data_IF_958219003976
#
_entry.id   IF_958219003976
#
_cell.length_a   1.000
_cell.length_b   1.000
_cell.length_c   1.000
_cell.angle_alpha   90.00
_cell.angle_beta   90.00
_cell.angle_gamma   90.00
#
_symmetry.space_group_name_H-M   'P 1'
#
loop_
_entity.id
_entity.type
_entity.pdbx_description
1 polymer ?
#
# COMPACT_ATOMS: atom_id res chain seq x y z
N UNK A 1 101.18 -40.16 -7.10
CA UNK A 1 102.58 -39.90 -7.94
C UNK A 1 102.66 -38.76 -8.13
N UNK A 2 104.07 -37.90 -7.54
CA UNK A 2 104.42 -36.64 -7.96
C UNK A 2 104.11 -35.27 -8.17
N UNK A 3 103.82 -34.64 -7.20
CA UNK A 3 105.14 -33.59 -7.28
C UNK A 3 104.95 -32.35 -8.26
N UNK A 4 105.98 -31.35 -7.77
CA UNK A 4 104.93 -30.16 -7.25
C UNK A 4 105.66 -28.47 -7.69
N UNK A 5 105.12 -27.69 -7.67
CA UNK A 5 106.14 -26.69 -7.60
C UNK A 5 105.87 -25.22 -7.11
N UNK A 6 106.38 -24.62 -6.41
CA UNK A 6 106.74 -23.60 -5.79
C UNK A 6 107.22 -22.29 -6.49
N UNK A 7 106.05 -21.40 -6.40
CA UNK A 7 107.96 -19.89 -6.17
C UNK A 7 106.55 -18.90 -6.45
N UNK A 8 106.92 -18.19 -5.35
CA UNK A 8 107.95 -17.16 -4.86
C UNK A 8 107.30 -15.28 -4.83
N UNK A 9 106.61 -14.92 -4.16
CA UNK A 9 107.42 -13.42 -3.62
C UNK A 9 107.21 -12.64 -4.51
N UNK A 10 106.44 -11.07 -4.55
CA UNK A 10 106.91 -10.10 -5.03
C UNK A 10 105.76 -9.07 -3.94
N UNK A 11 106.13 -9.21 -2.69
CA UNK A 11 105.59 -7.85 -1.87
C UNK A 11 105.66 -6.60 -2.62
N UNK A 12 104.85 -6.21 -3.52
CA UNK A 12 104.99 -4.61 -3.70
C UNK A 12 104.31 -4.08 -2.54
N UNK A 13 105.33 -2.77 -2.30
CA UNK A 13 105.10 -1.95 -0.86
C UNK A 13 103.81 -0.71 -1.80
N UNK A 14 102.76 -0.76 -1.54
CA UNK A 14 101.92 0.11 -1.58
C UNK A 14 102.51 1.07 -0.79
N UNK A 15 102.74 2.37 -1.73
CA UNK A 15 102.83 4.23 -1.19
C UNK A 15 101.79 4.44 -0.01
N UNK A 16 102.14 5.25 1.27
CA UNK A 16 101.17 5.57 1.78
C UNK A 16 99.76 6.36 1.13
N UNK A 17 100.12 7.06 -0.33
CA UNK A 17 99.75 8.19 -0.38
C UNK A 17 98.18 7.03 -1.38
N UNK A 18 98.42 5.86 -2.23
CA UNK A 18 97.41 5.32 -2.63
C UNK A 18 96.40 4.51 -1.16
N UNK A 19 96.72 4.11 -0.59
CA UNK A 19 96.09 3.29 0.92
C UNK A 19 94.97 4.84 1.06
N UNK A 20 95.40 5.81 1.04
CA UNK A 20 94.73 7.15 1.84
C UNK A 20 93.44 7.21 0.49
N UNK A 21 93.66 7.56 -0.54
CA UNK A 21 93.21 7.32 -1.92
C UNK A 21 91.98 6.65 -1.67
N UNK A 22 92.20 5.22 -1.25
CA UNK A 22 91.00 4.13 -1.21
C UNK A 22 90.43 3.47 -0.60
N UNK A 23 90.95 4.26 0.86
CA UNK A 23 90.15 4.42 2.08
C UNK A 23 89.49 5.44 2.08
N UNK A 24 89.53 7.27 1.56
CA UNK A 24 88.68 7.63 0.96
C UNK A 24 87.53 7.45 -0.04
N UNK A 25 87.89 6.80 -1.22
CA UNK A 25 87.00 6.59 -1.96
C UNK A 25 85.51 5.43 -1.52
N UNK A 26 86.41 4.62 -0.45
CA UNK A 26 85.41 3.35 -0.07
C UNK A 26 84.52 4.08 1.29
N UNK A 27 85.06 5.55 1.73
CA UNK A 27 84.15 6.01 2.67
C UNK A 27 83.43 7.26 1.99
N UNK A 28 83.46 7.90 0.78
CA UNK A 28 82.63 8.57 0.12
C UNK A 28 81.37 7.47 -0.82
N UNK A 29 81.79 6.31 -0.96
CA UNK A 29 80.79 5.52 -1.55
C UNK A 29 80.04 4.89 -0.18
N UNK A 30 81.13 4.60 0.40
CA UNK A 30 79.62 4.49 1.85
C UNK A 30 78.83 5.84 2.26
N UNK A 31 78.94 6.37 1.96
CA UNK A 31 78.82 7.75 2.19
C UNK A 31 77.17 8.17 1.28
N UNK A 32 77.33 7.85 0.18
CA UNK A 32 76.92 7.88 -1.26
C UNK A 32 75.51 6.79 -0.63
N UNK A 33 76.20 5.84 -0.53
CA UNK A 33 75.14 4.18 0.00
C UNK A 33 74.57 4.27 0.84
N UNK A 34 75.04 5.17 2.44
CA UNK A 34 74.25 5.64 2.66
C UNK A 34 72.83 6.75 3.16
N UNK A 35 73.75 7.68 2.00
CA UNK A 35 72.78 8.67 1.50
C UNK A 35 71.09 8.25 0.60
N UNK A 36 71.84 7.61 -0.46
CA UNK A 36 70.76 6.67 -0.97
C UNK A 36 69.79 5.61 -0.28
N UNK A 37 70.29 4.87 0.46
CA UNK A 37 69.36 3.77 1.42
C UNK A 37 68.44 4.99 2.36
N UNK A 38 69.32 5.77 2.80
CA UNK A 38 68.44 6.77 3.50
C UNK A 38 67.04 7.04 3.09
N UNK A 39 67.34 7.77 1.88
CA UNK A 39 66.30 8.37 0.66
C UNK A 39 65.30 7.20 0.21
N UNK A 40 65.68 6.42 -0.05
CA UNK A 40 64.83 5.22 0.04
C UNK A 40 64.06 4.44 1.03
N UNK A 41 64.74 4.50 1.77
CA UNK A 41 63.73 3.98 3.01
C UNK A 41 62.75 5.03 3.45
N UNK A 42 63.04 6.54 3.54
CA UNK A 42 61.99 7.46 3.58
C UNK A 42 60.79 7.47 2.34
N UNK A 43 61.10 7.22 1.04
CA UNK A 43 60.23 7.18 0.40
C UNK A 43 59.63 6.43 0.14
N UNK A 44 60.05 4.90 1.10
CA UNK A 44 59.39 3.68 1.03
C UNK A 44 58.32 3.99 2.13
N UNK A 45 58.63 4.68 3.59
CA UNK A 45 58.19 5.29 4.34
C UNK A 45 56.76 5.95 4.26
N UNK A 46 57.14 7.18 3.53
CA UNK A 46 55.57 8.00 2.54
C UNK A 46 54.96 6.90 2.07
N UNK A 47 55.72 5.92 0.88
CA UNK A 47 54.40 5.49 0.13
C UNK A 47 53.89 4.80 1.04
N UNK A 48 54.16 3.99 2.03
CA UNK A 48 53.38 3.68 2.80
C UNK A 48 52.58 3.88 3.28
N UNK A 49 52.87 4.38 3.90
CA UNK A 49 52.01 5.84 4.76
C UNK A 49 51.04 6.32 3.58
N UNK A 50 51.11 6.77 2.79
CA UNK A 50 50.16 7.13 1.08
C UNK A 50 49.39 6.12 1.59
N UNK A 51 50.19 4.99 1.10
CA UNK A 51 48.80 3.85 0.62
C UNK A 51 48.09 3.35 2.14
N UNK A 52 48.67 3.76 3.64
CA UNK A 52 48.15 3.01 4.73
C UNK A 52 46.65 4.37 4.40
N UNK A 53 46.81 6.11 4.54
CA UNK A 53 46.02 6.76 4.23
C UNK A 53 45.23 6.49 3.48
N UNK A 54 45.68 5.98 1.98
CA UNK A 54 44.34 5.84 0.80
C UNK A 54 43.49 4.65 0.71
N UNK A 55 44.02 3.70 1.65
CA UNK A 55 43.48 2.48 2.24
C UNK A 55 42.21 3.08 3.22
N UNK A 56 42.95 3.40 4.42
CA UNK A 56 42.30 4.62 5.48
C UNK A 56 40.35 4.98 4.85
N UNK A 57 41.01 5.92 3.86
CA UNK A 57 40.38 6.69 2.87
C UNK A 57 39.11 6.01 2.63
N UNK A 58 39.19 4.78 1.58
CA UNK A 58 38.76 4.20 0.77
C UNK A 58 37.65 3.02 1.85
N UNK A 59 38.04 2.81 2.67
CA UNK A 59 37.61 1.65 3.69
C UNK A 59 36.48 2.95 4.23
N UNK A 60 36.83 3.74 4.77
CA UNK A 60 36.00 5.50 4.88
C UNK A 60 34.61 5.24 4.20
N UNK A 61 35.17 5.77 3.38
CA UNK A 61 34.16 5.96 2.06
C UNK A 61 33.54 4.87 2.01
N UNK A 62 33.60 3.52 1.75
CA UNK A 62 33.09 1.95 1.61
C UNK A 62 32.19 1.78 3.05
N UNK A 63 32.25 2.07 4.33
CA UNK A 63 31.89 2.31 5.36
C UNK A 63 30.57 3.17 5.12
N UNK A 64 31.16 4.24 4.69
CA UNK A 64 29.44 5.53 4.57
C UNK A 64 28.40 4.97 3.60
N UNK A 65 29.47 4.39 2.35
CA UNK A 65 28.41 4.33 1.61
C UNK A 65 27.29 2.90 1.40
N UNK A 66 28.21 1.84 2.61
CA UNK A 66 27.75 0.91 2.85
C UNK A 66 26.42 1.13 4.09
N UNK A 67 26.92 2.13 4.74
CA UNK A 67 26.17 2.18 6.26
C UNK A 67 24.38 3.01 5.65
N UNK A 68 24.87 3.86 4.52
CA UNK A 68 23.59 4.42 3.67
C UNK A 68 22.53 3.56 2.80
N UNK A 69 23.69 2.80 2.19
CA UNK A 69 22.89 1.79 1.62
C UNK A 69 21.64 1.21 2.49
N UNK A 70 22.46 0.37 3.83
CA UNK A 70 22.09 -0.24 5.21
C UNK A 70 20.79 0.58 5.49
N UNK A 71 20.82 1.40 5.70
CA UNK A 71 19.89 2.64 5.93
C UNK A 71 18.96 2.74 5.42
N UNK A 72 18.85 2.78 3.92
CA UNK A 72 17.98 3.61 2.91
C UNK A 72 17.27 2.25 2.25
N UNK A 73 17.90 0.90 2.24
CA UNK A 73 17.18 -0.17 1.55
C UNK A 73 17.44 -1.35 2.34
N UNK A 74 18.42 -2.04 3.20
CA UNK A 74 18.03 -3.21 3.83
C UNK A 74 17.02 -2.71 5.10
N UNK A 75 17.17 -1.94 6.44
CA UNK A 75 16.39 -1.73 7.03
C UNK A 75 14.93 -1.65 6.89
N UNK A 76 14.89 -0.28 6.02
CA UNK A 76 13.02 0.15 5.85
C UNK A 76 11.93 -0.66 5.35
N UNK A 77 12.53 -1.90 4.96
CA UNK A 77 11.61 -2.88 4.66
C UNK A 77 11.33 -4.08 5.64
N UNK A 78 12.19 -4.05 6.87
CA UNK A 78 12.39 -5.14 7.77
C UNK A 78 11.70 -4.30 8.80
N UNK A 79 11.71 -3.02 8.42
CA UNK A 79 10.78 -2.28 10.26
C UNK A 79 9.30 -2.62 10.40
N UNK A 80 8.72 -3.59 11.60
CA UNK A 80 7.26 -3.74 11.37
C UNK A 80 6.24 -2.25 10.57
N UNK A 81 5.64 -2.37 10.08
CA UNK A 81 4.07 -1.66 10.19
C UNK A 81 3.04 -1.49 11.10
N UNK A 82 2.69 -2.90 11.25
CA UNK A 82 1.83 -2.87 12.52
C UNK A 82 1.44 -4.61 12.75
N UNK A 83 0.77 -5.05 13.80
CA UNK A 83 0.46 -6.40 14.36
C UNK A 83 -1.02 -6.22 14.74
N UNK A 84 -0.89 -7.80 14.71
CA UNK A 84 -2.38 -8.25 15.43
C UNK A 84 -2.09 -9.16 16.21
N UNK A 85 -2.44 -9.25 17.69
CA UNK A 85 -1.64 -10.10 18.11
C UNK A 85 0.02 -10.91 18.20
N UNK A 86 -0.03 -12.00 17.87
CA UNK A 86 1.40 -12.30 17.55
C UNK A 86 2.39 -12.55 15.84
N UNK A 87 1.17 -11.93 15.22
CA UNK A 87 1.67 -11.48 13.54
C UNK A 87 1.84 -10.15 13.32
N UNK A 88 3.21 -10.18 12.91
CA UNK A 88 3.67 -8.61 12.80
C UNK A 88 3.47 -8.48 11.23
N UNK A 89 3.50 -7.17 10.91
CA UNK A 89 3.60 -6.91 8.74
C UNK A 89 4.74 -6.04 8.84
N UNK A 90 4.87 -6.41 8.05
CA UNK A 90 6.41 -5.12 7.68
C UNK A 90 6.19 -4.64 7.08
N UNK A 91 6.80 -3.21 6.60
CA UNK A 91 6.75 -2.49 6.08
C UNK A 91 7.05 -2.35 4.29
N UNK A 92 8.22 -3.60 4.51
CA UNK A 92 7.93 -4.78 3.18
C UNK A 92 6.99 -5.26 2.49
N UNK A 93 6.17 -5.99 3.48
CA UNK A 93 4.65 -6.46 3.21
C UNK A 93 4.30 -5.62 3.29
N UNK A 94 4.07 -4.38 3.27
CA UNK A 94 2.76 -3.17 2.80
C UNK A 94 3.02 -3.22 1.51
N UNK A 95 4.07 -2.59 1.20
CA UNK A 95 4.80 -2.15 -0.46
C UNK A 95 4.59 -3.07 -1.17
N UNK A 96 4.69 -4.34 -0.73
CA UNK A 96 4.28 -5.41 -1.89
C UNK A 96 2.50 -5.68 -1.52
N UNK A 97 1.90 -5.16 -1.07
CA UNK A 97 0.46 -5.41 -0.78
C UNK A 97 -0.08 -4.04 -1.68
N UNK A 98 0.51 -2.94 -1.45
CA UNK A 98 -0.05 -1.83 -2.50
C UNK A 98 0.56 -2.13 -3.84
N UNK A 99 1.41 -2.92 -4.12
CA UNK A 99 1.35 -3.22 -5.35
C UNK A 99 0.96 -3.92 -6.64
N UNK A 100 0.22 -4.98 -5.41
CA UNK A 100 -0.77 -5.71 -5.36
C UNK A 100 -1.88 -4.83 -6.30
N UNK A 101 -2.32 -4.03 -5.28
CA UNK A 101 -3.69 -2.89 -5.40
C UNK A 101 -3.31 -1.87 -6.70
N UNK A 102 -1.42 -1.61 -6.83
CA UNK A 102 -1.91 -1.06 -8.12
C UNK A 102 -1.71 -1.44 -9.35
N UNK A 103 -1.41 -3.00 -9.46
CA UNK A 103 -1.96 -3.95 -10.65
C UNK A 103 -3.28 -3.98 -11.03
N UNK A 104 -4.08 -4.03 -10.04
CA UNK A 104 -5.60 -4.42 -9.92
C UNK A 104 -6.42 -2.93 -10.21
N UNK A 105 -5.92 -1.99 -10.03
CA UNK A 105 -6.70 -0.83 -10.10
C UNK A 105 -5.81 0.05 -10.55
N UNK A 106 -5.24 0.51 -10.95
CA UNK A 106 -3.98 1.00 -11.93
C UNK A 106 -3.21 2.60 -10.82
N UNK A 107 -3.48 3.41 -11.38
CA UNK A 107 -3.07 4.62 -10.39
C UNK A 107 -3.21 4.64 -8.72
N UNK A 108 -3.17 4.70 -7.61
CA UNK A 108 -3.26 4.54 -6.65
C UNK A 108 -2.83 5.86 -5.84
N UNK A 109 -3.56 6.80 -4.69
CA UNK A 109 -3.72 7.90 -4.48
C UNK A 109 -2.08 7.55 -3.45
N UNK A 110 -0.93 7.68 -3.32
CA UNK A 110 -0.05 7.49 -2.39
C UNK A 110 0.85 8.16 -1.16
N UNK A 111 0.08 9.68 -0.91
CA UNK A 111 -0.28 9.98 0.17
C UNK A 111 -1.20 9.57 1.77
N UNK A 112 -2.48 8.70 0.68
CA UNK A 112 -3.21 8.64 1.17
C UNK A 112 -3.04 6.41 2.11
N UNK A 113 -3.13 6.21 0.70
CA UNK A 113 -3.22 4.87 0.50
C UNK A 113 -2.36 3.65 1.17
N UNK A 114 -0.81 4.19 1.83
CA UNK A 114 -0.61 3.54 2.47
C UNK A 114 -0.63 2.98 3.98
N UNK A 115 -1.63 4.20 4.07
CA UNK A 115 -1.90 4.11 5.64
C UNK A 115 -3.44 3.47 5.84
N UNK A 116 -4.06 3.00 4.62
CA UNK A 116 -5.78 2.93 4.46
C UNK A 116 -5.19 1.47 4.32
N UNK A 117 -4.60 0.97 3.60
CA UNK A 117 -3.59 -0.08 3.27
C UNK A 117 -3.28 -1.19 4.13
N UNK A 118 -2.50 -0.16 4.70
CA UNK A 118 -2.24 -1.00 6.16
C UNK A 118 -3.46 -1.51 7.54
N UNK A 119 -4.08 -0.42 7.32
CA UNK A 119 -5.46 -0.66 8.48
C UNK A 119 -6.34 -1.88 7.70
N UNK A 120 -6.44 -2.10 6.10
CA UNK A 120 -7.37 -2.97 5.42
C UNK A 120 -6.37 -4.53 5.56
N UNK A 121 -5.39 -4.30 5.79
CA UNK A 121 -4.28 -5.13 6.17
C UNK A 121 -4.44 -6.15 7.70
N UNK A 122 -4.49 -5.31 8.50
CA UNK A 122 -4.55 -5.36 9.38
C UNK A 122 -6.34 -5.67 10.01
N UNK A 123 -7.25 -5.21 9.54
CA UNK A 123 -8.33 -6.01 9.42
C UNK A 123 -8.94 -7.14 8.80
N UNK A 124 -7.88 -7.43 7.70
CA UNK A 124 -7.68 -9.02 7.03
C UNK A 124 -7.59 -9.98 7.84
N UNK A 125 -6.28 -9.47 8.90
CA UNK A 125 -6.03 -10.88 9.79
C UNK A 125 -6.69 -10.57 11.13
N UNK A 126 -7.11 -9.45 11.73
CA UNK A 126 -8.34 -9.44 12.79
C UNK A 126 -9.13 -10.30 12.13
N UNK A 127 -9.91 -10.42 11.24
CA UNK A 127 -11.14 -11.00 10.46
C UNK A 127 -10.80 -12.51 10.77
N UNK A 128 -9.15 -13.07 10.08
CA UNK A 128 -8.63 -14.33 9.73
C UNK A 128 -8.50 -15.08 11.18
N UNK A 129 -7.91 -14.48 12.32
CA UNK A 129 -8.08 -14.75 13.68
C UNK A 129 -9.26 -14.81 14.40
N UNK A 130 -10.49 -14.01 14.11
CA UNK A 130 -11.82 -14.11 14.78
C UNK A 130 -12.76 -14.95 14.13
N UNK A 131 -12.47 -15.14 12.70
CA UNK A 131 -13.48 -15.97 11.88
C UNK A 131 -13.24 -17.19 12.45
N UNK A 132 -12.58 -18.12 12.73
CA UNK A 132 -13.32 -19.63 13.31
C UNK A 132 -13.87 -19.38 14.57
N UNK A 133 -14.35 -18.55 15.15
CA UNK A 133 -15.30 -18.27 16.46
C UNK A 133 -16.74 -17.68 15.81
N UNK A 134 -16.29 -16.91 14.64
CA UNK A 134 -17.46 -16.60 13.93
C UNK A 134 -18.31 -17.53 12.87
N UNK A 135 -17.62 -18.76 13.27
CA UNK A 135 -17.94 -19.33 12.11
C UNK A 135 -17.81 -19.69 10.73
N UNK A 136 -16.55 -18.26 10.45
CA UNK A 136 -16.57 -17.72 8.95
C UNK A 136 -14.76 -18.74 8.53
N UNK A 137 -15.19 -19.93 7.57
CA UNK A 137 -14.06 -20.04 7.20
C UNK A 137 -14.29 -20.44 5.91
N UNK A 138 -13.05 -20.41 5.14
CA UNK A 138 -12.68 -20.13 3.65
C UNK A 138 -11.33 -21.03 3.20
N UNK A 139 -11.95 -22.23 3.03
CA UNK A 139 -11.17 -23.09 2.32
C UNK A 139 -10.19 -22.72 1.10
N UNK A 140 -9.40 -23.87 0.80
CA UNK A 140 -8.60 -23.80 -1.06
C UNK A 140 -9.98 -24.15 -1.88
N UNK A 141 -10.95 -24.92 -1.68
CA UNK A 141 -12.07 -25.29 -2.51
C UNK A 141 -12.38 -23.78 -2.62
N UNK A 142 -13.00 -23.24 -1.88
CA UNK A 142 -13.70 -21.57 -1.85
C UNK A 142 -12.84 -20.79 -2.66
N UNK A 143 -11.48 -20.92 -2.53
CA UNK A 143 -10.66 -19.75 -3.66
C UNK A 143 -10.85 -20.80 -4.83
N UNK A 144 -10.51 -22.04 -5.16
CA UNK A 144 -10.05 -22.57 -6.56
C UNK A 144 -11.72 -22.32 -6.80
N UNK A 145 -12.84 -22.40 -6.37
CA UNK A 145 -14.13 -21.90 -6.77
C UNK A 145 -14.49 -20.73 -7.15
N UNK A 146 -14.08 -19.78 -6.99
CA UNK A 146 -14.24 -17.85 -6.76
C UNK A 146 -12.89 -17.77 -8.04
N UNK A 147 -12.10 -18.33 -8.26
CA UNK A 147 -11.27 -18.27 -9.42
C UNK A 147 -11.60 -18.77 -10.43
N UNK A 148 -12.62 -20.01 -10.47
CA UNK A 148 -13.30 -20.14 -11.63
C UNK A 148 -14.50 -19.27 -11.97
N UNK A 149 -15.00 -18.72 -11.12
CA UNK A 149 -16.32 -18.05 -11.67
C UNK A 149 -15.83 -16.77 -12.14
N UNK A 150 -14.90 -16.30 -11.67
CA UNK A 150 -13.98 -15.07 -12.12
C UNK A 150 -14.01 -15.59 -13.51
N UNK A 151 -12.78 -16.62 -14.42
CA UNK A 151 -12.34 -16.58 -14.98
C UNK A 151 -13.04 -17.70 -16.31
N UNK A 152 -13.68 -18.15 -16.13
CA UNK A 152 -14.48 -18.67 -16.94
C UNK A 152 -15.23 -18.42 -17.63
N UNK A 153 -15.09 -18.36 -18.88
CA UNK A 153 -15.64 -17.81 -19.83
C UNK A 153 -17.78 -18.60 -19.60
N UNK A 154 -18.41 -16.75 -19.62
CA UNK A 154 -19.81 -17.22 -19.36
C UNK A 154 -20.49 -18.01 -21.20
N UNK A 155 -21.06 -19.55 -20.92
CA UNK A 155 -21.55 -19.95 -21.62
C UNK A 155 -23.19 -19.70 -21.78
N UNK A 156 -23.13 -19.52 -23.59
CA UNK A 156 -24.52 -19.02 -24.16
C UNK A 156 -25.43 -20.43 -23.67
N UNK A 157 -26.56 -20.12 -23.18
CA UNK A 157 -27.47 -20.90 -22.97
C UNK A 157 -27.56 -22.04 -24.19
N UNK A 158 -27.58 -23.63 -23.85
CA UNK A 158 -27.59 -24.43 -25.03
C UNK A 158 -26.09 -25.24 -25.31
N UNK A 159 -25.15 -24.45 -25.28
CA UNK A 159 -23.82 -24.75 -25.82
C UNK A 159 -23.36 -26.39 -25.07
N UNK A 160 -22.93 -27.09 -25.18
CA UNK A 160 -22.42 -28.20 -24.85
C UNK A 160 -21.02 -27.79 -24.91
N UNK A 161 -19.89 -27.74 -23.78
CA UNK A 161 -18.97 -27.38 -23.80
C UNK A 161 -18.36 -28.27 -23.47
N UNK A 162 -16.37 -28.54 -24.08
CA UNK A 162 -16.11 -29.84 -23.24
C UNK A 162 -15.14 -29.31 -22.57
N UNK A 163 -14.96 -30.13 -21.27
CA UNK A 163 -15.04 -29.90 -20.02
C UNK A 163 -13.26 -29.56 -20.14
N UNK A 164 -12.41 -29.89 -20.79
CA UNK A 164 -10.85 -29.92 -21.11
C UNK A 164 -10.79 -28.44 -21.83
N UNK A 165 -11.31 -27.88 -22.76
CA UNK A 165 -11.56 -26.81 -23.40
C UNK A 165 -11.97 -25.71 -22.36
N UNK A 166 -12.77 -25.70 -21.22
CA UNK A 166 -12.77 -24.80 -20.42
C UNK A 166 -11.97 -24.47 -19.27
N UNK A 167 -11.41 -25.85 -19.08
CA UNK A 167 -10.49 -25.54 -18.20
C UNK A 167 -9.17 -25.16 -18.99
N UNK A 168 -8.39 -25.19 -20.07
CA UNK A 168 -7.46 -24.68 -20.70
C UNK A 168 -7.83 -22.70 -20.84
N UNK A 169 -8.88 -22.63 -21.21
CA UNK A 169 -10.07 -21.25 -21.35
C UNK A 169 -10.00 -20.51 -20.24
N UNK A 170 -9.96 -21.20 -19.06
CA UNK A 170 -9.90 -20.71 -17.21
C UNK A 170 -8.12 -20.21 -16.86
N UNK A 171 -7.66 -21.04 -17.48
CA UNK A 171 -5.65 -20.78 -17.00
C UNK A 171 -5.42 -20.01 -18.18
N UNK A 172 -5.58 -19.75 -19.09
CA UNK A 172 -5.45 -18.72 -19.82
C UNK A 172 -5.77 -17.31 -19.61
N UNK A 173 -6.91 -17.71 -19.31
CA UNK A 173 -7.50 -16.00 -19.02
C UNK A 173 -7.16 -15.65 -17.63
N UNK A 174 -7.20 -16.62 -16.36
CA UNK A 174 -5.80 -16.18 -15.18
C UNK A 174 -4.50 -16.26 -15.53
N UNK A 175 -3.89 -16.73 -16.31
CA UNK A 175 -2.52 -16.50 -16.58
C UNK A 175 -2.79 -14.83 -17.57
N UNK A 176 -3.31 -14.79 -18.18
CA UNK A 176 -3.28 -13.17 -18.85
C UNK A 176 -3.93 -11.71 -18.31
N UNK A 177 -4.53 -12.57 -16.77
CA UNK A 177 -5.02 -11.37 -15.99
C UNK A 177 -3.62 -11.26 -14.54
N UNK A 178 -3.00 -12.17 -14.14
CA UNK A 178 -1.69 -12.28 -13.93
C UNK A 178 -0.86 -11.46 -14.28
N UNK A 179 -0.63 -11.82 -15.66
CA UNK A 179 0.65 -10.78 -16.42
C UNK A 179 0.40 -9.56 -16.61
N UNK A 180 -1.16 -8.96 -16.72
CA UNK A 180 -1.73 -7.56 -16.93
C UNK A 180 -1.54 -6.76 -15.52
N UNK A 181 -2.05 -7.64 -14.21
CA UNK A 181 -1.79 -7.30 -13.10
C UNK A 181 -0.31 -7.33 -12.25
N UNK A 182 0.71 -8.08 -13.00
CA UNK A 182 1.91 -8.66 -12.51
C UNK A 182 1.58 -8.67 -10.53
N UNK A 183 0.56 -9.99 -10.93
CA UNK A 183 0.20 -10.56 -9.51
C UNK A 183 1.36 -12.38 -10.28
N UNK A 184 1.37 -13.32 -8.87
CA UNK A 184 1.78 -13.93 -9.01
C UNK A 184 0.21 -14.69 -8.33
N UNK A 185 0.27 -15.99 -8.69
CA UNK A 185 -0.64 -16.74 -8.32
C UNK A 185 -1.27 -16.58 -6.55
N UNK A 186 -0.45 -17.10 -5.76
CA UNK A 186 0.03 -16.94 -4.91
C UNK A 186 -0.90 -15.73 -3.96
N UNK A 187 -0.68 -14.52 -4.56
CA UNK A 187 -0.75 -13.03 -3.86
C UNK A 187 -2.15 -13.48 -4.30
N UNK A 188 -2.91 -13.74 -5.35
CA UNK A 188 -4.01 -13.53 -6.15
C UNK A 188 -5.20 -14.35 -5.23
N UNK A 189 -4.49 -15.58 -4.68
CA UNK A 189 -5.17 -16.50 -4.00
C UNK A 189 -5.12 -16.18 -2.68
N UNK A 190 -4.38 -15.20 -1.81
CA UNK A 190 -4.58 -14.59 -0.51
C UNK A 190 -5.51 -13.30 -1.24
N UNK A 191 -5.82 -12.56 -1.64
CA UNK A 191 -7.01 -12.02 -1.98
C UNK A 191 -8.22 -12.42 -2.11
N UNK A 192 -8.17 -13.11 -2.76
CA UNK A 192 -9.48 -14.20 -3.20
C UNK A 192 -10.37 -14.56 -1.63
N UNK A 193 -9.13 -15.10 -0.46
CA UNK A 193 -9.44 -15.70 0.46
C UNK A 193 -9.89 -14.00 1.61
N UNK A 194 -8.95 -13.15 1.81
CA UNK A 194 -9.39 -12.15 2.21
C UNK A 194 -11.07 -11.50 1.85
N UNK A 195 -11.20 -11.18 0.35
CA UNK A 195 -12.48 -10.90 -0.29
C UNK A 195 -13.90 -11.78 0.28
N UNK A 196 -13.33 -13.74 0.45
CA UNK A 196 -14.44 -14.18 1.03
C UNK A 196 -14.80 -14.56 2.30
N UNK A 197 -13.48 -14.22 2.50
CA UNK A 197 -13.57 -14.35 4.35
C UNK A 197 -14.81 -13.00 4.72
N UNK A 198 -14.68 -11.15 3.92
CA UNK A 198 -15.18 -10.38 4.18
C UNK A 198 -16.72 -10.17 3.80
N UNK A 199 -17.07 -11.04 2.40
CA UNK A 199 -18.14 -11.65 2.33
C UNK A 199 -18.91 -12.23 3.09
N UNK A 200 -18.21 -13.69 3.69
CA UNK A 200 -18.96 -13.79 4.45
C UNK A 200 -19.23 -13.55 5.77
N UNK A 201 -18.63 -12.69 6.59
CA UNK A 201 -19.10 -11.72 7.40
C UNK A 201 -20.32 -11.00 7.07
N UNK A 202 -20.08 -10.04 5.99
CA UNK A 202 -20.83 -9.59 5.59
C UNK A 202 -22.53 -10.17 5.37
N UNK A 203 -22.56 -11.39 4.79
CA UNK A 203 -23.49 -12.31 4.95
C UNK A 203 -23.72 -12.95 6.75
N UNK A 204 -23.26 -12.67 6.90
CA UNK A 204 -23.75 -13.37 8.93
C UNK A 204 -24.08 -12.18 9.81
N UNK A 205 -23.40 -10.70 9.53
CA UNK A 205 -23.85 -9.43 9.99
C UNK A 205 -25.24 -9.37 9.03
N UNK A 206 -25.44 -9.72 8.02
CA UNK A 206 -26.47 -9.31 7.62
C UNK A 206 -28.03 -10.10 7.74
N UNK A 207 -28.01 -10.89 8.25
CA UNK A 207 -28.86 -12.21 8.49
C UNK A 207 -29.54 -11.35 10.25
N UNK A 208 -28.79 -10.06 10.68
CA UNK A 208 -29.79 -9.41 11.93
C UNK A 208 -30.31 -8.32 11.22
N UNK A 209 -30.32 -8.11 9.84
CA UNK A 209 -31.49 -7.15 9.14
C UNK A 209 -32.91 -7.54 8.98
N UNK A 210 -33.93 -6.60 9.65
CA UNK A 210 -34.78 -7.20 8.98
C UNK A 210 -35.50 -6.33 7.77
N UNK A 211 -36.15 -7.74 7.44
CA UNK A 211 -36.98 -6.83 5.54
C UNK A 211 -37.65 -6.27 5.65
N UNK A 212 -38.48 -5.30 6.81
CA UNK A 212 -39.08 -4.26 6.77
C UNK A 212 -38.63 -3.29 8.27
N UNK A 213 -38.09 -1.99 8.33
CA UNK A 213 -37.63 -1.02 8.98
C UNK A 213 -38.36 0.20 8.57
N UNK A 214 -38.27 1.31 10.13
CA UNK A 214 -38.52 2.69 9.74
C UNK A 214 -37.49 3.63 8.97
N UNK A 215 -38.07 3.94 8.04
CA UNK A 215 -37.53 4.52 7.14
C UNK A 215 -38.04 5.89 6.49
N UNK A 216 -37.22 6.86 6.42
CA UNK A 216 -37.39 8.20 5.85
C UNK A 216 -37.01 8.17 4.20
N UNK A 217 -38.31 9.24 3.37
CA UNK A 217 -38.00 9.10 1.59
C UNK A 217 -37.05 10.30 1.76
N UNK A 218 -36.02 10.67 1.56
CA UNK A 218 -35.58 11.69 1.16
C UNK A 218 -35.27 11.93 -0.90
N UNK A 219 -34.64 13.34 -0.49
CA UNK A 219 -33.55 12.87 -1.82
C UNK A 219 -32.55 13.97 -1.44
N UNK A 220 -31.27 14.29 -2.40
CA UNK A 220 -30.31 14.70 -1.99
C UNK A 220 -29.48 15.02 -2.85
N UNK A 221 -28.99 16.31 -2.51
CA UNK A 221 -27.29 16.80 -3.29
C UNK A 221 -26.21 16.46 -2.93
N UNK A 222 -25.44 16.11 -3.30
CA UNK A 222 -24.11 15.80 -3.02
C UNK A 222 -22.84 16.38 -3.53
N UNK A 223 -22.02 17.30 -2.97
CA UNK A 223 -21.07 17.95 -4.06
C UNK A 223 -19.85 17.17 -3.28
N UNK A 224 -18.87 17.21 -3.89
CA UNK A 224 -17.73 16.39 -3.57
C UNK A 224 -16.93 17.90 -2.96
N UNK A 225 -15.95 17.16 -1.77
CA UNK A 225 -15.13 18.00 -0.93
C UNK A 225 -14.93 19.09 -1.67
N UNK A 226 -13.55 19.17 -2.70
CA UNK A 226 -13.37 20.31 -3.93
C UNK A 226 -13.69 20.85 -5.09
N UNK A 227 -15.14 20.26 -4.78
CA UNK A 227 -16.30 21.17 -5.37
C UNK A 227 -16.11 22.41 -5.44
N UNK A 228 -16.03 23.27 -6.72
CA UNK A 228 -15.62 24.35 -6.93
C UNK A 228 -17.46 25.07 -6.48
N UNK A 229 -18.18 24.31 -6.43
CA UNK A 229 -19.64 24.92 -6.14
C UNK A 229 -19.36 25.02 -4.80
N UNK A 230 -20.17 26.27 -4.79
CA UNK A 230 -20.64 26.63 -2.81
C UNK A 230 -21.93 25.93 -2.83
N UNK A 231 -21.95 25.26 -1.59
CA UNK A 231 -23.25 24.33 -1.16
C UNK A 231 -23.92 25.64 -0.28
N UNK A 232 -23.65 26.30 -0.04
CA UNK A 232 -24.22 27.46 0.64
C UNK A 232 -25.22 28.50 -0.51
N UNK A 233 -24.96 28.34 -1.50
CA UNK A 233 -25.46 28.78 -3.06
C UNK A 233 -26.29 27.65 -3.53
N UNK A 234 -26.17 26.58 -3.55
CA UNK A 234 -26.87 25.59 -3.89
C UNK A 234 -28.11 25.58 -3.37
N UNK A 235 -28.13 25.72 -1.39
CA UNK A 235 -28.88 26.21 -0.82
C UNK A 235 -30.17 26.90 -0.78
N UNK A 236 -29.82 28.45 -1.36
CA UNK A 236 -30.11 29.50 -1.61
C UNK A 236 -30.87 29.22 -2.32
N UNK A 237 -30.40 29.02 -3.69
CA UNK A 237 -31.27 28.58 -4.97
C UNK A 237 -32.43 27.59 -4.40
N UNK A 238 -32.22 26.62 -3.79
CA UNK A 238 -33.41 25.73 -3.49
C UNK A 238 -34.70 26.28 -2.84
N UNK A 239 -34.67 27.56 -2.13
CA UNK A 239 -35.80 28.49 -1.79
C UNK A 239 -36.66 29.20 -2.86
N UNK A 240 -36.57 28.99 -4.43
CA UNK A 240 -37.01 29.47 -5.42
C UNK A 240 -37.17 28.39 -6.31
N UNK A 241 -36.04 27.52 -6.65
CA UNK A 241 -36.16 26.49 -8.00
C UNK A 241 -36.48 25.17 -7.27
N UNK A 242 -37.11 24.56 -8.07
CA UNK A 242 -37.30 22.78 -8.00
C UNK A 242 -35.86 22.21 -7.60
N UNK A 243 -35.96 21.49 -6.78
CA UNK A 243 -34.95 20.62 -6.18
C UNK A 243 -34.21 19.44 -7.48
N UNK A 244 -35.24 18.85 -8.03
CA UNK A 244 -34.67 18.33 -8.80
C UNK A 244 -34.02 18.75 -9.94
N UNK A 245 -34.31 19.88 -10.38
CA UNK A 245 -33.58 21.23 -11.56
C UNK A 245 -32.40 20.77 -10.92
N UNK A 246 -31.90 21.57 -9.34
CA UNK A 246 -31.22 21.55 -9.06
C UNK A 246 -29.76 20.94 -8.72
N UNK A 247 -30.46 19.98 -8.48
CA UNK A 247 -29.97 18.50 -8.55
C UNK A 247 -29.35 18.08 -9.62
N UNK A 248 -29.96 17.99 -10.95
CA UNK A 248 -29.87 17.69 -11.81
C UNK A 248 -28.17 18.07 -12.92
N UNK A 249 -28.16 20.15 -12.28
CA UNK A 249 -27.06 20.80 -12.83
C UNK A 249 -25.63 20.32 -11.83
N UNK A 250 -26.08 20.35 -10.84
CA UNK A 250 -24.58 20.48 -9.76
C UNK A 250 -24.32 19.04 -8.92
N UNK A 251 -25.30 18.18 -8.93
CA UNK A 251 -25.12 16.66 -8.37
C UNK A 251 -24.29 15.68 -9.26
N UNK A 252 -22.74 15.91 -9.39
CA UNK A 252 -21.65 15.22 -10.07
C UNK A 252 -21.34 14.03 -9.69
N UNK A 253 -21.78 13.74 -8.01
CA UNK A 253 -21.56 12.73 -7.33
C UNK A 253 -22.51 11.49 -6.74
N UNK A 254 -23.52 11.42 -7.43
CA UNK A 254 -24.96 10.92 -6.76
C UNK A 254 -24.36 9.34 -7.14
N UNK A 255 -24.22 9.20 -5.77
CA UNK A 255 -23.86 7.33 -6.09
C UNK A 255 -24.53 6.78 -5.24
N UNK A 256 -26.00 7.05 -5.12
CA UNK A 256 -27.41 6.10 -4.61
C UNK A 256 -28.65 7.44 -4.95
N UNK A 257 -28.46 8.72 -5.82
CA UNK A 257 -29.63 9.51 -6.17
C UNK A 257 -29.80 9.14 -7.57
N UNK A 258 -30.90 8.98 -8.57
CA UNK A 258 -31.07 9.30 -9.41
C UNK A 258 -30.97 10.44 -9.89
N UNK A 259 -31.03 11.19 -11.10
CA UNK A 259 -30.77 12.19 -11.77
C UNK A 259 -32.20 12.60 -11.25
N UNK A 260 -31.63 14.06 -10.81
CA UNK A 260 -32.82 14.89 -9.97
C UNK A 260 -32.82 14.68 -8.60
N UNK A 261 -31.86 13.68 -7.62
CA UNK A 261 -31.52 14.01 -6.38
C UNK A 261 -32.14 12.85 -5.86
N UNK A 262 -32.85 12.04 -6.69
CA UNK A 262 -34.20 11.27 -6.10
C UNK A 262 -32.99 10.09 -5.46
N UNK A 263 -33.50 9.91 -4.08
CA UNK A 263 -32.64 8.58 -3.06
C UNK A 263 -33.68 7.07 -3.26
N UNK A 264 -35.11 7.78 -2.59
CA UNK A 264 -36.11 6.92 -2.05
C UNK A 264 -36.17 6.67 -0.36
N UNK A 265 -36.33 5.68 0.04
CA UNK A 265 -36.79 5.05 1.55
C UNK A 265 -35.05 4.82 1.83
N UNK A 266 -35.12 5.49 3.26
CA UNK A 266 -33.23 5.46 3.48
C UNK A 266 -33.88 5.13 4.93
N UNK A 267 -33.37 3.55 5.15
CA UNK A 267 -33.23 2.77 6.51
C UNK A 267 -32.19 3.83 7.48
N UNK A 268 -32.22 3.84 9.20
CA UNK A 268 -31.07 4.39 9.96
C UNK A 268 -30.59 3.04 9.87
N UNK A 269 -28.93 3.60 9.79
CA UNK A 269 -27.56 2.70 9.80
C UNK A 269 -27.43 2.73 8.46
N UNK A 270 -28.05 3.03 7.40
CA UNK A 270 -27.01 2.82 5.93
C UNK A 270 -26.36 4.23 5.40
N UNK A 271 -26.44 5.45 6.33
CA UNK A 271 -25.74 6.56 6.24
C UNK A 271 -25.28 7.04 7.43
N UNK A 272 -24.58 6.52 8.79
CA UNK A 272 -24.51 6.89 10.07
C UNK A 272 -24.24 8.74 10.20
N UNK A 273 -23.47 8.89 8.63
CA UNK A 273 -23.42 10.56 9.15
C UNK A 273 -24.42 11.48 8.72
N UNK A 274 -25.13 10.89 8.08
CA UNK A 274 -26.87 11.53 8.28
C UNK A 274 -27.79 11.65 8.90
N UNK A 275 -27.72 10.29 9.66
CA UNK A 275 -28.32 9.47 10.78
C UNK A 275 -29.42 10.49 11.57
N UNK A 276 -28.26 11.31 12.29
CA UNK A 276 -29.05 12.19 13.45
C UNK A 276 -29.77 13.17 12.46
N UNK A 277 -29.77 13.70 11.34
CA UNK A 277 -30.16 14.62 10.37
C UNK A 277 -31.25 14.30 10.24
N UNK A 278 -31.63 12.94 9.57
CA UNK A 278 -32.28 12.02 9.20
C UNK A 278 -33.41 11.51 10.21
N UNK A 279 -33.31 11.07 11.36
CA UNK A 279 -33.53 10.55 12.47
C UNK A 279 -33.92 10.88 13.71
N UNK A 280 -32.75 12.23 13.92
CA UNK A 280 -32.13 12.81 15.14
C UNK A 280 -31.86 11.88 16.01
N UNK A 281 -30.96 12.48 16.88
CA UNK A 281 -29.97 12.17 18.19
C UNK A 281 -30.63 12.68 19.60
N UNK A 282 -30.87 11.77 20.08
CA UNK A 282 -31.18 12.34 22.12
C UNK A 282 -29.94 12.58 22.55
N UNK A 283 -29.29 11.88 22.43
CA UNK A 283 -27.88 11.93 22.65
C UNK A 283 -27.14 13.50 22.99
N UNK A 284 -27.55 13.52 21.67
CA UNK A 284 -26.82 14.99 21.30
C UNK A 284 -27.97 16.36 20.98
N UNK A 285 -28.65 15.91 21.41
CA UNK A 285 -30.14 16.83 21.68
C UNK A 285 -30.75 17.46 20.34
N UNK A 286 -30.31 16.46 19.78
CA UNK A 286 -30.50 16.89 18.02
C UNK A 286 -32.10 16.64 17.14
N UNK A 287 -32.56 17.39 16.41
CA UNK A 287 -33.88 17.05 16.50
C UNK A 287 -33.32 16.54 15.25
N UNK A 288 -34.45 15.48 14.51
CA UNK A 288 -34.49 15.02 12.94
C UNK A 288 -35.08 16.61 11.97
N UNK A 289 -34.70 16.31 10.66
CA UNK A 289 -35.11 17.02 9.80
C UNK A 289 -36.55 17.12 9.46
N UNK A 290 -37.43 17.65 9.89
CA UNK A 290 -39.08 17.95 9.60
C UNK A 290 -39.65 16.95 8.19
N UNK A 291 -40.51 16.49 7.59
CA UNK A 291 -41.00 16.27 6.23
C UNK A 291 -41.25 17.49 5.62
N UNK A 292 -40.75 17.45 4.53
CA UNK A 292 -41.10 18.68 3.78
C UNK A 292 -39.58 19.84 3.80
N UNK A 293 -39.06 19.75 4.88
CA UNK A 293 -37.66 20.04 4.87
C UNK A 293 -36.98 20.16 4.29
N UNK A 294 -35.66 21.06 3.86
CA UNK A 294 -34.67 21.14 2.92
C UNK A 294 -33.48 21.52 4.22
N UNK A 295 -32.43 20.84 4.28
CA UNK A 295 -31.89 20.98 5.28
C UNK A 295 -30.33 21.81 4.87
N UNK A 296 -30.02 22.59 6.25
CA UNK A 296 -28.37 23.11 5.52
C UNK A 296 -27.40 22.19 5.06
N UNK A 297 -26.03 22.94 4.12
CA UNK A 297 -25.66 21.56 4.06
C UNK A 297 -24.46 21.29 4.94
N UNK A 298 -24.54 19.82 5.17
CA UNK A 298 -23.90 18.74 6.32
C UNK A 298 -22.38 18.40 5.62
N UNK A 299 -21.48 18.98 6.43
CA UNK A 299 -20.26 18.48 5.81
C UNK A 299 -20.04 16.92 6.32
N UNK A 300 -19.72 16.00 5.43
CA UNK A 300 -19.14 14.72 5.97
C UNK A 300 -17.46 14.49 5.03
N UNK A 301 -17.22 13.19 5.96
CA UNK A 301 -15.89 12.68 4.91
C UNK A 301 -16.47 12.47 3.98
N UNK A 302 -17.21 12.13 3.27
CA UNK A 302 -17.52 11.75 2.27
C UNK A 302 -18.03 12.89 1.17
N UNK A 303 -18.34 14.05 1.38
CA UNK A 303 -18.77 15.10 0.75
C UNK A 303 -19.60 16.17 1.47
N UNK A 304 -20.49 17.34 1.19
CA UNK A 304 -21.62 17.75 1.47
C UNK A 304 -22.48 17.33 0.97
N UNK A 305 -23.54 17.08 1.55
CA UNK A 305 -24.93 17.15 1.68
C UNK A 305 -26.21 18.38 1.74
N UNK A 306 -27.11 18.22 1.35
CA UNK A 306 -27.74 19.00 1.09
C UNK A 306 -29.35 18.25 0.55
N UNK A 307 -30.03 17.76 1.86
CA UNK A 307 -31.08 16.67 1.77
C UNK A 307 -32.24 17.52 1.91
N UNK A 308 -33.31 16.91 0.87
CA UNK A 308 -34.86 17.24 1.58
C UNK A 308 -35.53 15.81 1.74
N UNK A 309 -36.20 16.33 3.22
CA UNK A 309 -37.01 15.27 3.88
C UNK A 309 -38.28 14.87 3.08
N UNK A 310 -38.67 14.02 2.06
CA UNK A 310 -39.88 14.27 1.76
C UNK A 310 -40.82 13.63 2.18
N UNK A 311 -40.52 12.34 3.48
CA UNK A 311 -41.53 12.14 4.03
C UNK A 311 -41.23 11.84 5.87
N UNK A 312 -42.37 11.72 6.80
CA UNK A 312 -41.92 10.95 7.76
C UNK A 312 -41.63 9.96 8.55
N UNK A 313 -40.89 9.12 9.08
CA UNK A 313 -41.13 7.94 9.12
C UNK A 313 -42.34 7.08 9.20
N UNK A 314 -41.51 5.84 8.40
CA UNK A 314 -42.87 4.90 7.97
C UNK A 314 -41.61 3.86 7.73
N UNK A 315 -42.95 2.43 8.51
CA UNK A 315 -42.32 1.76 7.80
C UNK A 315 -41.91 0.69 6.79
N UNK A 316 -41.15 0.48 6.22
CA UNK A 316 -40.99 0.03 4.89
C UNK A 316 -40.01 -1.20 4.37
N UNK A 317 -40.30 -1.99 3.16
CA UNK A 317 -39.54 -2.75 2.90
C UNK A 317 -37.85 -2.53 2.63
N UNK A 318 -37.06 -2.68 3.48
CA UNK A 318 -35.63 -2.48 2.82
C UNK A 318 -35.30 -3.00 1.49
N UNK A 319 -34.83 -2.01 0.28
CA UNK A 319 -34.53 -2.18 -0.85
C UNK A 319 -33.07 -3.16 -1.38
N UNK A 320 -32.81 -3.64 -2.06
CA UNK A 320 -31.51 -4.49 -2.36
C UNK A 320 -30.26 -3.05 -2.07
N UNK A 321 -30.50 -2.11 -2.79
CA UNK A 321 -29.61 -1.24 -2.13
C UNK A 321 -29.50 -0.74 -1.06
N UNK A 322 -30.42 -0.57 -0.56
CA UNK A 322 -30.26 0.10 0.93
C UNK A 322 -29.74 -1.08 1.77
N UNK A 323 -30.13 -2.39 1.82
CA UNK A 323 -29.53 -3.37 2.45
C UNK A 323 -28.45 -3.71 2.06
N UNK A 324 -27.82 -3.84 1.03
CA UNK A 324 -26.54 -3.93 0.56
C UNK A 324 -25.49 -2.57 1.58
N UNK A 325 -26.12 -1.42 1.79
CA UNK A 325 -25.52 -0.47 1.77
C UNK A 325 -25.37 -0.48 3.25
N UNK A 326 -26.41 -1.01 4.28
CA UNK A 326 -26.29 -1.56 5.80
C UNK A 326 -25.65 -2.88 6.11
N UNK A 327 -25.53 -3.63 4.50
CA UNK A 327 -24.49 -4.62 5.24
C UNK A 327 -23.09 -3.94 5.11
N UNK A 328 -22.57 -3.37 4.01
CA UNK A 328 -21.20 -2.45 4.33
C UNK A 328 -21.12 -2.00 5.48
N UNK A 329 -22.06 -1.01 6.35
CA UNK A 329 -21.71 -0.38 7.28
C UNK A 329 -21.92 -1.40 8.63
N UNK A 330 -22.35 -2.00 8.33
CA UNK A 330 -22.56 -3.55 9.61
C UNK A 330 -20.95 -3.82 10.09
N UNK A 331 -19.87 -4.05 8.78
CA UNK A 331 -19.31 -4.83 8.59
C UNK A 331 -18.19 -3.57 9.06
N UNK A 332 -17.82 -2.38 8.09
CA UNK A 332 -17.69 -1.59 9.13
C UNK A 332 -17.35 -1.17 10.33
N UNK A 333 -18.31 -1.26 10.65
CA UNK A 333 -18.78 -1.41 12.22
C UNK A 333 -17.84 -1.78 12.93
N UNK A 334 -18.55 -3.15 12.44
CA UNK A 334 -17.60 -4.91 13.25
C UNK A 334 -15.73 -4.20 13.02
N UNK A 335 -15.66 -3.58 11.77
CA UNK A 335 -13.83 -3.47 11.93
C UNK A 335 -13.28 -2.63 13.00
N UNK A 336 -14.23 -1.00 12.95
CA UNK A 336 -13.78 0.44 14.12
C UNK A 336 -14.06 -0.78 15.12
N UNK A 337 -15.05 -1.64 15.80
CA UNK A 337 -15.26 -2.14 16.90
C UNK A 337 -13.99 -3.13 17.38
N UNK A 338 -13.54 -3.62 16.40
CA UNK A 338 -12.17 -4.65 16.70
C UNK A 338 -11.11 -4.01 16.82
N UNK A 339 -10.55 -2.48 16.44
CA UNK A 339 -9.68 -2.11 15.81
C UNK A 339 -9.66 -1.07 17.08
N UNK A 340 -10.66 -0.34 17.71
CA UNK A 340 -10.98 0.58 19.02
C UNK A 340 -10.69 -0.98 20.42
N UNK A 341 -11.37 -2.10 20.14
CA UNK A 341 -10.88 -3.10 21.32
C UNK A 341 -9.46 -3.58 21.20
N UNK A 342 -8.59 -3.71 19.80
CA UNK A 342 -7.54 -4.32 19.99
C UNK A 342 -6.25 -3.04 19.91
N UNK A 343 -6.66 -2.01 19.84
CA UNK A 343 -5.98 -0.56 20.20
C UNK A 343 -6.02 -0.29 22.03
N UNK A 344 -7.25 -0.72 22.55
CA UNK A 344 -7.28 -0.50 23.94
C UNK A 344 -6.72 -1.48 24.72
N UNK A 345 -6.77 -2.97 24.26
CA UNK A 345 -5.96 -3.77 24.58
C UNK A 345 -4.76 -3.97 25.01
N UNK A 346 -4.16 -3.65 23.79
CA UNK A 346 -2.99 -3.38 23.03
C UNK A 346 -2.10 -4.83 22.20
N UNK A 347 -3.46 -5.56 21.85
CA UNK A 347 -3.31 -6.57 20.79
C UNK A 347 -3.43 -5.93 19.19
N UNK A 348 -3.74 -4.83 19.01
CA UNK A 348 -3.65 -4.30 17.37
C UNK A 348 -2.64 -3.00 17.91
N UNK A 349 -1.81 -3.17 17.18
CA UNK A 349 -0.72 -1.88 17.02
C UNK A 349 0.06 -1.42 15.88
N UNK A 350 -0.65 0.32 15.16
CA UNK A 350 0.40 0.24 14.18
C UNK A 350 1.43 1.87 14.05
N UNK A 351 2.47 1.09 13.39
CA UNK A 351 3.51 2.10 13.44
C UNK A 351 3.48 3.34 12.58
N UNK A 352 3.21 4.55 13.74
CA UNK A 352 2.86 6.02 12.90
C UNK A 352 3.93 6.88 12.81
N UNK A 353 4.51 6.42 11.40
CA UNK A 353 5.95 6.77 11.20
C UNK A 353 6.01 7.43 9.78
N UNK A 354 6.17 8.97 9.65
CA UNK A 354 5.79 9.41 8.56
C UNK A 354 6.80 9.45 7.53
N UNK A 355 8.62 8.87 8.13
CA UNK A 355 9.45 8.71 7.43
C UNK A 355 9.30 7.33 6.29
N UNK A 356 9.20 6.39 7.24
CA UNK A 356 8.82 4.81 6.81
C UNK A 356 6.99 4.68 5.48
N UNK A 357 6.40 5.69 5.60
CA UNK A 357 5.55 5.80 5.51
C UNK A 357 5.84 6.23 3.58
N UNK A 358 6.57 7.19 3.82
CA UNK A 358 7.16 8.22 2.51
C UNK A 358 7.77 7.26 1.67
N UNK A 359 8.59 6.51 2.59
CA UNK A 359 9.55 5.42 2.03
C UNK A 359 8.76 4.05 0.95
N UNK A 360 7.76 3.83 1.73
CA UNK A 360 6.52 3.22 0.61
C UNK A 360 5.90 3.72 -0.21
N UNK A 361 5.72 4.63 -0.32
CA UNK A 361 5.56 5.84 -1.07
C UNK A 361 6.19 5.78 -2.39
N UNK A 362 7.51 5.90 -2.33
CA UNK A 362 8.84 5.84 -2.48
C UNK A 362 9.03 4.56 -3.78
N UNK A 363 9.17 3.71 -2.58
CA UNK A 363 9.12 2.23 -3.17
C UNK A 363 8.23 1.63 -4.06
N UNK A 364 6.79 2.08 -3.70
CA UNK A 364 5.63 1.36 -4.88
C UNK A 364 5.80 2.21 -6.26
N UNK A 365 6.09 3.72 -6.00
CA UNK A 365 6.52 4.28 -7.70
C UNK A 365 7.42 3.94 -8.17
N UNK A 366 8.43 3.63 -7.42
CA UNK A 366 9.66 3.22 -8.19
C UNK A 366 9.06 1.80 -8.64
N UNK A 367 8.22 1.02 -8.15
CA UNK A 367 8.00 -0.30 -9.02
C UNK A 367 6.78 -0.36 -9.51
N UNK A 368 6.20 0.64 -9.93
CA UNK A 368 4.79 1.43 -10.65
C UNK A 368 5.48 0.18 -12.13
N UNK A 369 4.11 -0.66 -12.65
CA UNK A 369 4.30 -0.80 -14.35
C UNK A 369 4.70 0.67 -14.67
N UNK A 370 5.59 0.21 -15.93
CA UNK A 370 5.49 1.68 -16.70
C UNK A 370 4.92 1.77 -17.95
N UNK A 371 3.48 1.67 -17.58
CA UNK A 371 2.58 1.90 -18.37
C UNK A 371 3.23 3.44 -19.32
N UNK A 372 2.87 2.66 -20.86
CA UNK A 372 2.90 3.67 -21.77
C UNK A 372 1.59 4.19 -21.52
N UNK A 373 1.27 5.57 -21.92
CA UNK A 373 0.50 6.55 -22.25
C UNK A 373 -0.72 5.69 -22.73
N UNK A 374 -1.83 5.84 -21.81
CA UNK A 374 -3.05 4.91 -21.84
C UNK A 374 -4.09 5.66 -23.04
N UNK A 375 -4.42 4.79 -23.94
CA UNK A 375 -5.60 5.41 -25.05
C UNK A 375 -6.56 6.14 -24.54
N UNK A 376 -6.63 7.26 -24.30
CA UNK A 376 -8.25 7.59 -23.92
C UNK A 376 -9.50 6.86 -24.44
N UNK A 377 -9.89 6.25 -23.03
CA UNK A 377 -11.66 5.85 -23.30
C UNK A 377 -11.11 4.19 -22.91
N UNK A 378 -10.13 3.95 -22.49
CA UNK A 378 -10.47 2.00 -22.15
C UNK A 378 -10.58 2.24 -20.42
N UNK A 379 -11.58 1.14 -20.27
CA UNK A 379 -12.31 1.67 -18.72
C UNK A 379 -10.82 0.49 -18.03
N UNK A 380 -10.59 1.34 -16.67
CA UNK A 380 -9.77 0.44 -15.56
C UNK A 380 -10.31 -1.19 -15.77
N UNK A 381 -9.21 -2.15 -15.51
CA UNK A 381 -9.74 -2.93 -14.71
C UNK A 381 -10.64 -2.98 -13.78
N UNK A 382 -11.81 -2.46 -13.47
CA UNK A 382 -12.14 -2.60 -12.35
C UNK A 382 -11.87 -4.13 -11.55
N UNK A 383 -11.61 -3.82 -9.81
CA UNK A 383 -11.85 -4.38 -9.03
C UNK A 383 -13.10 -4.75 -9.11
N UNK A 384 -14.38 -5.62 -8.88
CA UNK A 384 -16.15 -5.43 -7.85
C UNK A 384 -15.40 -4.90 -6.91
N UNK A 385 -15.26 -3.67 -6.26
CA UNK A 385 -15.77 -3.33 -4.87
C UNK A 385 -15.79 -4.25 -4.36
N UNK A 386 -15.50 -4.01 -2.81
CA UNK A 386 -15.61 -4.92 -1.67
C UNK A 386 -17.39 -5.20 -1.82
N UNK A 387 -17.94 -5.26 -2.19
CA UNK A 387 -19.59 -5.33 -2.96
C UNK A 387 -20.09 -5.43 -4.36
N UNK A 388 -19.39 -5.80 -5.28
CA UNK A 388 -19.64 -6.23 -6.34
C UNK A 388 -20.77 -7.21 -6.84
N UNK A 389 -21.39 -7.57 -6.01
CA UNK A 389 -22.39 -8.62 -6.81
C UNK A 389 -22.58 -8.54 -7.94
N UNK A 390 -22.51 -9.63 -8.56
CA UNK A 390 -23.05 -9.31 -10.50
C UNK A 390 -24.21 -8.93 -10.59
N UNK A 391 -24.88 -7.86 -10.93
CA UNK A 391 -25.88 -7.96 -11.45
C UNK A 391 -26.81 -8.56 -12.55
N UNK A 392 -28.24 -8.77 -11.73
CA UNK A 392 -29.02 -9.41 -12.90
C UNK A 392 -29.25 -8.29 -14.35
#
# INVERSE_FOLDING_TARGET
MAFPWNRSDAAAQATPAEGRRRARGRRLRQEVDRRESSRASRERRHQRTAITIGVGLLLLIFGIVSFGFYQEFYRPPRVWAGSVRDVEFTMGELVQRIRVLQGLSGQVDLSIVPFEYLRNLLDAEVLRQAGAGLGISVTEGDVDQAAKDQFLPQKPEGQESDPGQLEQEYRNNLQIFLARTNLTEAEYRVILREQLALRRLALLLGLGIDDTQEQVEVEWIRLELNSRVDAAEVRNRLDNEDFARVAGEVNTAARFAQPGGYVGWVPKGAFPSLDAILFGDEEKNQEALESGEISRPIFTQEGVYIIHKISGLTEQDISDVMRFKLNTELVRKWQDDQQLAGSNEGWLRMNFNSKLYAWVADQVQLSAPRTGPRAPGQPGPGLPGPGGLPGR
#
